data_IF_428542316626
#
_entry.id   IF_428542316626
#
_cell.length_a   1.000
_cell.length_b   1.000
_cell.length_c   1.000
_cell.angle_alpha   90.00
_cell.angle_beta   90.00
_cell.angle_gamma   90.00
#
_symmetry.space_group_name_H-M   'P 1'
#
loop_
_entity.id
_entity.type
_entity.pdbx_description
1 polymer ?
#
# COMPACT_ATOMS: atom_id res chain seq x y z
N UNK A 1 2.88 -1.59 0.41
CA UNK A 1 2.68 -0.79 1.80
C UNK A 1 2.55 -1.69 3.13
N UNK A 2 3.70 -1.28 3.74
CA UNK A 2 4.11 -2.45 4.90
C UNK A 2 2.35 -2.38 5.82
N UNK A 3 2.41 -3.42 6.45
CA UNK A 3 1.25 -3.91 7.58
C UNK A 3 1.57 -4.82 8.47
N UNK A 4 1.16 -5.00 9.64
CA UNK A 4 1.37 -5.45 10.97
C UNK A 4 1.35 -6.71 11.14
N UNK A 5 -0.11 -7.63 10.32
CA UNK A 5 -0.64 -8.35 10.07
C UNK A 5 -1.29 -9.06 8.54
N UNK A 6 -0.80 -10.71 8.73
CA UNK A 6 -1.39 -11.18 7.71
C UNK A 6 -2.59 -11.07 7.45
N UNK A 7 -3.62 -11.22 7.55
CA UNK A 7 -4.91 -10.79 7.86
C UNK A 7 -5.55 -9.08 6.72
N UNK A 8 -4.21 -8.18 7.49
CA UNK A 8 -4.54 -6.90 6.81
C UNK A 8 -4.20 -7.00 5.49
N UNK A 9 -2.62 -7.56 5.40
CA UNK A 9 -1.86 -7.82 4.19
C UNK A 9 -3.27 -8.87 2.81
N UNK A 10 -3.14 -10.21 3.37
CA UNK A 10 -4.31 -10.87 2.13
C UNK A 10 -5.58 -10.15 1.85
N UNK A 11 -6.14 -9.59 3.26
CA UNK A 11 -7.71 -9.05 2.95
C UNK A 11 -7.48 -7.77 1.59
N UNK A 12 -6.53 -6.63 1.74
CA UNK A 12 -6.36 -5.83 1.32
C UNK A 12 -5.69 -6.31 -0.44
N UNK A 13 -5.09 -7.44 -0.30
CA UNK A 13 -4.50 -7.56 -1.80
C UNK A 13 -5.05 -8.66 -2.59
N UNK A 14 -6.03 -9.69 -1.99
CA UNK A 14 -7.47 -10.19 -2.59
C UNK A 14 -8.79 -10.03 -2.90
N UNK A 15 -8.78 -9.03 -2.26
CA UNK A 15 -9.95 -7.77 -2.20
C UNK A 15 -9.84 -6.94 -2.92
N UNK A 16 -8.97 -5.84 -2.62
CA UNK A 16 -8.83 -4.58 -3.40
C UNK A 16 -7.75 -4.59 -4.36
N UNK A 17 -6.69 -5.61 -4.08
CA UNK A 17 -5.50 -5.48 -5.38
C UNK A 17 -4.21 -4.45 -4.61
N UNK A 18 -4.31 -3.88 -3.37
CA UNK A 18 -3.69 -3.15 -2.88
C UNK A 18 -2.37 -4.13 -2.60
N UNK A 19 -1.05 -2.94 -3.16
CA UNK A 19 0.34 -3.76 -2.76
C UNK A 19 1.04 -3.94 -1.40
N UNK A 20 -0.16 -4.76 -0.55
CA UNK A 20 0.20 -4.82 0.92
C UNK A 20 1.14 -5.62 0.87
N UNK A 21 2.30 -5.65 1.95
CA UNK A 21 3.62 -6.40 2.63
C UNK A 21 3.59 -6.66 3.89
N UNK A 22 3.96 -7.53 4.50
CA UNK A 22 4.18 -7.77 6.08
C UNK A 22 5.21 -6.97 6.16
N UNK A 23 5.04 -6.38 7.32
CA UNK A 23 6.44 -5.80 8.11
C UNK A 23 6.08 -5.89 9.38
N UNK A 24 6.63 -5.38 10.44
CA UNK A 24 7.01 -4.80 12.52
C UNK A 24 6.70 -3.38 11.65
N UNK A 25 5.12 -2.60 12.58
CA UNK A 25 4.99 -1.29 12.52
C UNK A 25 4.93 -1.10 14.14
N UNK A 26 5.38 -0.02 14.79
CA UNK A 26 5.42 0.48 15.90
C UNK A 26 5.10 1.77 16.23
N UNK A 27 4.17 1.96 16.62
CA UNK A 27 3.68 3.52 17.23
C UNK A 27 4.14 3.68 18.49
N UNK A 28 4.50 4.47 19.66
CA UNK A 28 4.75 4.98 20.78
C UNK A 28 4.27 6.56 20.86
N UNK A 29 3.48 6.48 22.25
CA UNK A 29 2.60 8.02 22.69
C UNK A 29 3.18 7.87 23.89
N UNK A 30 4.49 8.57 24.35
CA UNK A 30 4.56 9.31 25.87
C UNK A 30 4.26 10.48 25.90
N UNK A 31 3.72 10.94 26.95
CA UNK A 31 2.61 12.43 26.89
C UNK A 31 2.51 12.78 25.73
N UNK A 32 3.48 13.58 25.23
CA UNK A 32 3.42 14.50 24.01
C UNK A 32 4.53 14.06 22.97
N UNK A 33 5.34 13.32 23.48
CA UNK A 33 6.12 12.33 22.78
C UNK A 33 5.87 11.42 21.59
N UNK A 34 6.11 11.25 20.65
CA UNK A 34 5.92 10.59 19.37
C UNK A 34 7.02 9.44 19.50
N UNK A 35 7.22 8.58 18.76
CA UNK A 35 7.98 7.44 18.20
C UNK A 35 7.77 6.48 17.34
N UNK A 36 7.58 6.55 16.17
CA UNK A 36 7.12 5.28 14.80
C UNK A 36 7.93 4.51 14.82
N UNK A 37 8.19 3.80 14.40
CA UNK A 37 9.34 2.77 13.30
C UNK A 37 8.12 2.11 12.01
N UNK A 38 8.95 2.01 11.28
CA UNK A 38 8.57 0.80 9.95
C UNK A 38 9.35 -0.21 9.79
N UNK A 39 9.70 -1.21 9.71
CA UNK A 39 10.98 -1.99 9.84
C UNK A 39 10.19 -3.22 8.72
N UNK A 40 10.60 -4.05 7.77
CA UNK A 40 10.55 -4.97 7.05
C UNK A 40 12.06 -6.09 6.79
N UNK A 41 11.87 -7.19 7.10
CA UNK A 41 12.94 -8.24 6.47
C UNK A 41 14.15 -7.92 7.36
N UNK A 42 14.22 -7.21 8.83
CA UNK A 42 15.49 -6.88 9.43
C UNK A 42 16.03 -5.34 8.88
N UNK A 43 15.17 -4.80 7.86
CA UNK A 43 15.79 -3.23 7.11
C UNK A 43 14.53 -2.12 7.83
N UNK A 44 14.92 -1.35 8.94
CA UNK A 44 14.51 -0.05 9.64
C UNK A 44 14.28 0.98 8.35
N UNK A 45 13.18 0.69 7.44
CA UNK A 45 12.51 1.49 6.86
C UNK A 45 12.10 3.02 6.80
N UNK A 46 11.40 3.31 7.93
CA UNK A 46 10.91 4.53 8.33
C UNK A 46 11.29 4.79 10.12
N UNK A 47 11.46 5.76 10.25
CA UNK A 47 11.52 6.20 11.58
C UNK A 47 11.10 7.39 11.80
N UNK A 48 10.17 7.87 12.57
CA UNK A 48 9.85 9.14 12.92
C UNK A 48 10.09 9.44 14.16
N UNK A 49 10.25 10.69 14.28
CA UNK A 49 10.29 11.30 16.12
C UNK A 49 9.83 12.41 16.50
N UNK A 50 8.87 12.72 17.42
CA UNK A 50 8.46 14.06 17.16
C UNK A 50 7.54 14.49 18.47
N UNK A 51 7.08 15.48 18.64
CA UNK A 51 6.47 15.99 20.10
C UNK A 51 4.59 16.62 19.35
N UNK A 52 3.80 16.04 20.19
CA UNK A 52 2.38 16.50 20.09
C UNK A 52 2.51 18.19 19.83
N UNK A 53 2.34 19.20 19.85
CA UNK A 53 2.19 20.65 19.80
C UNK A 53 1.22 21.07 19.98
N UNK A 54 -0.34 20.39 19.86
CA UNK A 54 -1.82 20.53 20.42
C UNK A 54 -2.77 20.12 19.46
N UNK A 55 -4.01 20.39 19.56
CA UNK A 55 -5.07 19.73 18.00
C UNK A 55 -5.16 20.65 16.93
N UNK A 56 -5.08 19.93 15.64
CA UNK A 56 -5.76 20.49 14.58
C UNK A 56 -7.05 20.19 14.35
N UNK A 57 -7.67 21.69 13.43
CA UNK A 57 -8.92 21.68 12.61
C UNK A 57 -8.96 19.89 12.17
N UNK A 58 -10.30 19.36 12.77
CA UNK A 58 -10.79 18.29 11.80
C UNK A 58 -11.23 18.89 10.34
N UNK A 59 -10.87 18.08 9.30
CA UNK A 59 -11.08 18.14 8.16
C UNK A 59 -12.66 17.88 8.22
N UNK A 60 -13.63 18.27 6.90
CA UNK A 60 -14.32 17.86 6.85
C UNK A 60 -14.68 16.20 6.47
N UNK A 61 -15.54 15.08 6.43
CA UNK A 61 -15.65 13.97 6.08
C UNK A 61 -15.49 13.95 4.28
N UNK A 62 -14.68 12.91 3.83
CA UNK A 62 -14.09 13.18 2.30
C UNK A 62 -14.12 11.80 1.65
N UNK A 63 -13.47 11.99 0.30
CA UNK A 63 -13.95 11.01 -0.21
C UNK A 63 -12.25 10.37 -1.05
N UNK A 64 -11.47 10.18 -0.33
CA UNK A 64 -10.10 9.75 -1.14
C UNK A 64 -10.45 8.63 -2.03
N UNK A 65 -9.82 9.19 -3.52
CA UNK A 65 -9.52 8.24 -3.87
C UNK A 65 -7.98 7.56 -4.72
N UNK A 66 -8.12 6.21 -4.28
CA UNK A 66 -6.73 5.37 -4.73
C UNK A 66 -7.38 4.49 -6.28
N UNK A 67 -6.02 4.34 -6.36
CA UNK A 67 -5.94 3.07 -7.63
C UNK A 67 -4.90 2.46 -7.35
N UNK A 68 -5.61 0.80 -7.97
CA UNK A 68 -4.62 -0.17 -7.43
C UNK A 68 -4.25 -1.22 -8.66
N UNK A 69 -3.54 -2.36 -8.62
CA UNK A 69 -3.65 -3.28 -10.26
C UNK A 69 -3.72 -4.38 -9.56
N UNK A 70 -5.27 -5.17 -9.37
CA UNK A 70 -5.40 -6.01 -8.99
C UNK A 70 -5.07 -7.37 -9.86
N UNK A 71 -4.19 -8.56 -9.81
CA UNK A 71 -3.59 -10.05 -10.41
C UNK A 71 -3.22 -10.52 -9.17
N UNK A 72 -3.28 -11.70 -9.39
CA UNK A 72 -2.41 -13.02 -9.00
C UNK A 72 -1.20 -13.53 -10.10
N UNK A 73 -0.54 -14.31 -9.45
CA UNK A 73 0.28 -14.92 -10.56
C UNK A 73 -0.34 -16.29 -11.40
N UNK A 74 -0.12 -16.39 -12.10
CA UNK A 74 -0.89 -17.52 -12.91
C UNK A 74 0.03 -18.90 -12.27
N UNK A 75 -1.16 -19.48 -12.27
CA UNK A 75 -1.08 -21.02 -11.77
C UNK A 75 0.13 -22.04 -12.58
N UNK A 76 0.26 -21.64 -13.70
CA UNK A 76 0.45 -22.42 -14.81
C UNK A 76 2.29 -21.62 -15.13
N UNK A 77 2.41 -21.11 -14.47
CA UNK A 77 3.87 -19.85 -14.66
C UNK A 77 3.75 -19.01 -15.28
N UNK A 78 2.92 -18.97 -16.22
CA UNK A 78 3.07 -17.98 -17.32
C UNK A 78 2.20 -16.60 -16.99
N UNK A 79 3.36 -15.95 -16.30
CA UNK A 79 2.97 -14.53 -15.75
C UNK A 79 2.24 -14.07 -14.56
N UNK A 80 0.94 -13.37 -15.19
CA UNK A 80 -0.20 -12.97 -14.27
C UNK A 80 -1.75 -13.44 -14.46
N UNK A 81 -2.28 -13.86 -13.79
CA UNK A 81 -3.74 -14.09 -13.98
C UNK A 81 -4.37 -12.48 -14.70
N UNK A 82 -5.24 -11.87 -15.57
CA UNK A 82 -6.40 -10.73 -16.22
C UNK A 82 -6.05 -9.92 -15.40
N UNK A 83 -5.11 -8.66 -15.02
CA UNK A 83 -5.23 -7.76 -14.02
C UNK A 83 -6.52 -7.00 -14.43
N UNK A 84 -6.77 -6.15 -13.39
CA UNK A 84 -7.63 -5.06 -13.24
C UNK A 84 -6.40 -3.75 -12.44
N UNK A 85 -7.10 -2.79 -12.95
CA UNK A 85 -7.11 -1.36 -12.51
C UNK A 85 -8.88 -1.62 -11.52
N UNK A 86 -8.36 -1.20 -10.44
CA UNK A 86 -9.30 -1.00 -9.30
C UNK A 86 -9.24 0.27 -8.99
N UNK A 87 -10.64 1.43 -8.90
CA UNK A 87 -10.75 2.45 -8.63
C UNK A 87 -11.61 2.03 -7.27
N UNK A 88 -10.58 2.85 -6.01
CA UNK A 88 -11.17 2.63 -4.90
C UNK A 88 -11.73 4.12 -4.44
N UNK A 89 -12.53 3.52 -3.52
CA UNK A 89 -13.14 5.11 -2.22
C UNK A 89 -12.96 4.84 -1.10
N UNK A 90 -12.09 5.46 -0.48
CA UNK A 90 -11.98 5.94 1.08
C UNK A 90 -12.59 6.88 2.12
N UNK A 91 -13.94 6.67 1.94
CA UNK A 91 -15.01 7.66 2.91
C UNK A 91 -14.09 7.82 4.10
N UNK A 92 -13.83 8.65 4.37
CA UNK A 92 -12.91 9.31 6.16
C UNK A 92 -13.64 10.09 6.95
N UNK A 93 -13.86 9.72 8.36
CA UNK A 93 -14.21 11.02 8.95
C UNK A 93 -13.10 10.87 9.99
N UNK A 94 -13.22 11.84 10.51
CA UNK A 94 -12.25 12.62 11.08
C UNK A 94 -12.17 12.25 12.71
N UNK A 95 -11.70 12.06 13.89
CA UNK A 95 -11.90 12.18 14.97
C UNK A 95 -11.58 12.77 15.99
N UNK A 96 -10.24 12.87 15.86
CA UNK A 96 -9.26 13.37 16.51
C UNK A 96 -8.07 13.84 15.57
N UNK A 97 -7.48 14.91 15.49
CA UNK A 97 -6.23 15.33 14.52
C UNK A 97 -5.41 16.04 16.01
N UNK A 98 -4.17 15.49 16.01
CA UNK A 98 -2.91 16.60 16.19
C UNK A 98 -2.03 16.76 15.36
N UNK A 99 -1.21 17.84 15.96
CA UNK A 99 -0.36 18.46 15.09
C UNK A 99 1.28 17.68 15.64
N UNK A 100 2.28 17.05 14.91
CA UNK A 100 3.43 16.98 15.72
C UNK A 100 4.48 17.97 14.99
N UNK A 101 5.38 18.30 15.38
CA UNK A 101 6.66 18.78 15.20
C UNK A 101 7.42 18.02 15.41
N UNK A 102 8.70 17.14 14.80
CA UNK A 102 9.52 16.21 14.62
C UNK A 102 9.98 16.05 13.06
N UNK A 103 10.86 15.13 12.84
CA UNK A 103 11.88 14.25 11.66
C UNK A 103 11.07 13.01 11.16
N UNK A 104 11.72 12.76 10.19
CA UNK A 104 10.82 11.79 9.58
C UNK A 104 12.54 11.23 8.17
N UNK A 105 12.73 9.63 8.92
CA UNK A 105 13.92 9.21 8.38
C UNK A 105 13.47 8.30 7.12
N UNK A 106 14.06 8.23 6.28
CA UNK A 106 13.78 6.84 5.06
C UNK A 106 15.22 6.10 5.07
N UNK A 107 14.75 4.78 5.47
CA UNK A 107 16.30 4.06 5.75
C UNK A 107 16.35 3.11 4.21
N UNK A 108 17.49 2.71 3.95
CA UNK A 108 17.78 1.45 2.51
C UNK A 108 17.06 0.27 3.10
N UNK A 109 16.42 -0.15 1.69
CA UNK A 109 16.44 -1.84 1.74
C UNK A 109 16.52 -2.13 0.36
N UNK A 110 17.48 -3.18 0.38
CA UNK A 110 17.29 -4.11 -1.01
C UNK A 110 15.68 -3.62 -1.92
N UNK A 111 14.59 -4.18 -1.20
CA UNK A 111 13.55 -4.76 -1.70
C UNK A 111 12.82 -3.47 -1.80
N UNK A 112 12.70 -2.50 -0.69
CA UNK A 112 11.72 -1.25 -0.31
C UNK A 112 12.76 -0.04 -1.26
N UNK A 113 12.26 0.63 -2.31
CA UNK A 113 12.88 1.56 -2.59
C UNK A 113 12.55 3.21 -1.58
N UNK A 114 11.96 3.13 -0.58
CA UNK A 114 11.37 4.06 -0.05
C UNK A 114 12.63 5.20 0.03
N UNK A 115 14.05 5.09 0.66
CA UNK A 115 14.57 5.97 0.78
C UNK A 115 15.24 6.81 -0.60
N UNK A 116 14.72 5.69 -1.99
CA UNK A 116 15.14 6.71 -3.04
C UNK A 116 14.10 7.82 -3.68
N UNK A 117 13.09 7.90 -2.11
CA UNK A 117 12.07 9.59 -2.33
C UNK A 117 12.74 10.80 -1.50
N UNK A 118 13.36 11.21 -2.27
CA UNK A 118 13.80 12.41 -1.76
C UNK A 118 13.16 13.61 -0.46
N UNK A 119 13.04 14.15 0.19
CA UNK A 119 12.22 14.40 1.13
C UNK A 119 12.44 16.10 1.09
N UNK A 120 12.46 16.73 0.07
CA UNK A 120 12.38 18.44 0.10
C UNK A 120 12.10 19.09 1.19
N UNK A 121 11.12 19.05 1.84
CA UNK A 121 10.15 19.43 3.05
C UNK A 121 9.16 19.02 3.63
N UNK A 122 9.00 18.80 4.76
CA UNK A 122 7.97 17.97 5.64
C UNK A 122 7.22 19.39 6.22
N UNK A 123 6.06 19.05 5.34
CA UNK A 123 4.94 20.12 5.64
C UNK A 123 3.79 19.79 6.81
N UNK A 124 3.37 18.66 7.57
CA UNK A 124 2.85 18.57 8.27
C UNK A 124 3.04 16.97 8.85
N UNK A 125 3.24 16.57 10.44
CA UNK A 125 2.66 15.53 10.85
C UNK A 125 1.70 15.17 11.76
N UNK A 126 1.13 14.35 11.44
CA UNK A 126 -0.36 14.44 12.58
C UNK A 126 -0.45 13.30 13.25
N UNK A 127 -0.79 13.24 14.11
CA UNK A 127 -1.59 12.52 14.91
C UNK A 127 -2.99 12.02 14.65
N UNK A 128 -3.40 11.02 14.36
CA UNK A 128 -5.02 11.36 13.90
C UNK A 128 -5.34 9.84 14.51
N UNK A 129 -7.29 9.98 15.03
CA UNK A 129 -8.38 9.17 14.66
C UNK A 129 -9.02 9.22 14.26
N UNK A 130 -8.81 8.31 13.43
CA UNK A 130 -10.44 8.25 11.95
C UNK A 130 -10.97 6.92 11.78
N UNK A 131 -12.23 7.16 11.03
CA UNK A 131 -12.77 5.77 10.44
C UNK A 131 -12.60 5.80 9.38
N UNK A 132 -13.09 4.51 8.92
CA UNK A 132 -12.72 4.80 6.88
C UNK A 132 -13.89 3.66 6.26
N UNK A 133 -14.44 4.11 5.85
CA UNK A 133 -15.14 2.75 4.81
C UNK A 133 -14.59 3.01 3.44
N UNK A 134 -14.09 1.80 2.95
CA UNK A 134 -13.54 1.29 1.63
C UNK A 134 -14.57 0.63 0.47
N UNK A 135 -14.55 1.02 -0.17
CA UNK A 135 -15.68 1.08 -1.32
C UNK A 135 -14.73 0.70 -3.00
N UNK A 136 -14.97 -0.39 -3.34
CA UNK A 136 -14.49 -0.15 -4.62
C UNK A 136 -15.27 -0.77 -5.67
N UNK A 137 -14.52 -0.53 -7.12
CA UNK A 137 -15.06 -1.21 -8.39
C UNK A 137 -13.84 -1.53 -9.02
N UNK A 138 -14.04 -2.65 -10.37
CA UNK A 138 -13.00 -2.71 -11.37
C UNK A 138 -13.43 -1.05 -12.52
N UNK A 139 -12.09 -0.31 -12.47
CA UNK A 139 -12.52 0.18 -13.57
C UNK A 139 -12.31 0.45 -15.29
N UNK A 140 -11.11 -0.67 -15.24
CA UNK A 140 -10.70 -1.10 -16.53
C UNK A 140 -9.92 -2.88 -16.15
N UNK A 141 -9.96 -3.27 -17.24
CA UNK A 141 -9.19 -4.70 -17.47
C UNK A 141 -7.94 -4.03 -18.36
N UNK A 142 -6.59 -4.51 -17.90
CA UNK A 142 -5.51 -3.75 -18.26
C UNK A 142 -4.66 -5.16 -19.04
N UNK A 143 -3.78 -4.69 -19.94
CA UNK A 143 -2.66 -5.71 -20.58
C UNK A 143 -2.03 -6.02 -19.63
N UNK A 144 -1.35 -7.16 -19.49
CA UNK A 144 -0.54 -8.52 -17.99
C UNK A 144 0.98 -7.58 -18.64
N UNK A 145 1.05 -7.42 -20.20
CA UNK A 145 2.63 -6.50 -20.22
C UNK A 145 3.10 -5.25 -20.13
N UNK A 146 2.00 -4.56 -19.28
CA UNK A 146 2.35 -3.24 -18.40
C UNK A 146 2.66 -3.48 -17.30
N UNK A 147 2.16 -4.75 -16.46
CA UNK A 147 2.37 -4.64 -15.12
C UNK A 147 3.90 -6.14 -14.83
N UNK A 148 4.47 -6.77 -15.57
CA UNK A 148 5.11 -7.96 -15.87
C UNK A 148 6.72 -7.44 -15.20
N UNK A 149 7.00 -6.07 -15.37
CA UNK A 149 8.34 -5.59 -15.53
C UNK A 149 8.72 -4.88 -13.75
N UNK A 150 7.07 -5.30 -13.45
CA UNK A 150 6.66 -4.19 -11.62
C UNK A 150 6.10 -5.27 -10.59
N UNK A 151 5.62 -7.06 -11.12
CA UNK A 151 4.88 -7.68 -10.41
C UNK A 151 5.96 -7.82 -9.28
N UNK A 152 7.50 -8.61 -9.09
CA UNK A 152 8.24 -8.14 -8.38
C UNK A 152 8.40 -7.17 -6.76
N UNK A 153 7.74 -6.18 -7.39
CA UNK A 153 7.81 -4.90 -5.78
C UNK A 153 6.47 -5.88 -5.29
N UNK A 154 5.47 -6.30 -5.78
CA UNK A 154 4.41 -7.75 -5.27
C UNK A 154 5.25 -8.42 -4.62
N UNK A 155 6.12 -9.35 -4.84
CA UNK A 155 6.47 -10.88 -4.31
C UNK A 155 7.75 -10.76 -3.73
N UNK A 156 8.64 -9.33 -3.70
CA UNK A 156 9.90 -9.31 -3.42
C UNK A 156 11.07 -10.40 -4.42
N UNK A 157 10.34 -10.58 -5.75
CA UNK A 157 11.36 -11.40 -6.19
C UNK A 157 11.85 -10.77 -7.75
N UNK A 158 13.01 -10.36 -7.45
CA UNK A 158 13.43 -9.11 -8.60
C UNK A 158 14.01 -10.03 -9.67
N UNK A 159 14.10 -11.25 -9.37
CA UNK A 159 14.68 -12.78 -11.04
C UNK A 159 13.61 -12.48 -11.95
N UNK A 160 12.29 -12.03 -11.48
CA UNK A 160 11.47 -12.30 -11.91
C UNK A 160 11.07 -11.66 -13.54
N UNK A 161 11.88 -10.45 -13.55
CA UNK A 161 11.46 -9.26 -14.10
C UNK A 161 11.68 -9.88 -15.63
N UNK A 162 12.27 -10.89 -15.74
CA UNK A 162 12.49 -11.33 -16.77
C UNK A 162 12.44 -13.06 -16.98
N UNK A 163 10.92 -13.62 -17.40
CA UNK A 163 11.23 -14.83 -17.48
C UNK A 163 11.19 -15.23 -18.73
N UNK A 164 11.41 -15.82 -19.45
CA UNK A 164 11.69 -16.59 -20.91
C UNK A 164 10.28 -17.21 -20.77
N UNK A 165 9.62 -17.34 -21.83
CA UNK A 165 8.25 -18.22 -22.44
C UNK A 165 9.09 -19.66 -21.85
N UNK A 166 8.15 -20.73 -21.21
CA UNK A 166 8.49 -21.92 -20.60
C UNK A 166 8.48 -22.81 -21.90
N UNK A 167 9.63 -23.11 -22.74
CA UNK A 167 9.76 -24.20 -23.80
C UNK A 167 8.77 -25.27 -23.48
N UNK A 168 7.73 -25.58 -24.35
CA UNK A 168 6.94 -27.11 -23.77
C UNK A 168 7.65 -28.33 -23.70
N UNK A 169 7.60 -28.31 -22.22
CA UNK A 169 7.83 -29.66 -21.81
C UNK A 169 6.43 -30.19 -20.92
N UNK A 170 5.76 -31.09 -21.97
CA UNK A 170 4.10 -31.44 -21.35
C UNK A 170 4.00 -32.28 -19.57
N UNK A 171 3.87 -31.32 -19.09
CA UNK A 171 2.35 -31.22 -17.97
C UNK A 171 1.74 -32.71 -18.25
N UNK A 172 2.00 -34.17 -17.70
CA UNK A 172 1.46 -35.39 -17.26
C UNK A 172 -0.12 -34.85 -16.56
N UNK A 173 -1.26 -35.53 -17.15
CA UNK A 173 -2.45 -35.51 -16.63
C UNK A 173 -2.44 -35.61 -15.18
N UNK A 174 -3.05 -34.91 -14.53
CA UNK A 174 -3.08 -34.91 -12.96
C UNK A 174 -4.94 -35.69 -12.76
N UNK A 175 -4.75 -36.99 -12.84
CA UNK A 175 -6.30 -37.71 -12.95
C UNK A 175 -6.25 -38.52 -11.55
N UNK A 176 -5.45 -38.60 -10.36
CA UNK A 176 -5.95 -39.06 -9.31
C UNK A 176 -5.87 -38.47 -7.74
N UNK A 177 -6.77 -37.99 -7.39
CA UNK A 177 -7.04 -37.76 -6.43
C UNK A 177 -8.63 -37.11 -5.83
N UNK A 178 -9.48 -37.67 -4.44
CA UNK A 178 -10.61 -37.43 -4.28
C UNK A 178 -10.98 -36.51 -3.84
N UNK A 179 -12.39 -36.20 -4.10
CA UNK A 179 -13.00 -34.37 -4.00
C UNK A 179 -12.80 -34.44 -2.34
N UNK A 180 -12.56 -32.87 -1.81
CA UNK A 180 -12.55 -32.66 -0.89
C UNK A 180 -13.48 -31.24 -0.61
N UNK A 181 -13.95 -30.97 0.57
CA UNK A 181 -15.61 -29.63 -0.10
C UNK A 181 -15.25 -29.32 1.64
N UNK A 182 -14.71 -27.72 1.37
CA UNK A 182 -15.07 -26.68 3.03
C UNK A 182 -16.20 -26.14 3.12
N UNK A 183 -16.29 -26.08 4.59
CA UNK A 183 -17.56 -25.58 5.02
C UNK A 183 -17.20 -24.11 5.63
N UNK A 184 -17.43 -22.99 5.46
CA UNK A 184 -16.36 -22.08 5.64
C UNK A 184 -17.52 -20.87 7.17
N UNK A 185 -17.30 -20.26 7.97
CA UNK A 185 -17.71 -19.79 8.85
C UNK A 185 -16.94 -18.65 8.95
N UNK A 186 -17.35 -17.19 9.25
CA UNK A 186 -16.50 -15.60 9.11
C UNK A 186 -16.33 -15.49 10.69
N UNK A 187 -15.24 -14.52 11.20
CA UNK A 187 -15.43 -13.71 12.24
C UNK A 187 -15.08 -12.16 11.82
N UNK A 188 -15.22 -11.16 11.96
CA UNK A 188 -14.84 -10.12 12.11
C UNK A 188 -13.48 -9.57 12.89
N UNK A 189 -12.75 -8.47 12.65
CA UNK A 189 -11.71 -8.00 13.34
C UNK A 189 -11.63 -6.57 12.97
N UNK A 190 -11.72 -5.48 13.66
CA UNK A 190 -11.50 -4.23 13.30
C UNK A 190 -10.36 -3.39 13.48
N UNK A 191 -9.24 -2.22 12.82
CA UNK A 191 -8.15 -2.17 12.88
C UNK A 191 -7.95 -0.98 13.02
N UNK A 192 -7.00 -0.22 14.05
CA UNK A 192 -6.80 1.16 13.92
C UNK A 192 -5.48 1.51 12.66
N UNK A 193 -5.37 2.32 12.26
CA UNK A 193 -4.09 2.91 11.50
C UNK A 193 -3.62 4.13 11.64
N UNK A 194 -2.10 4.88 11.76
CA UNK A 194 -1.98 5.79 11.16
C UNK A 194 -1.45 6.10 10.01
N UNK A 195 -1.66 7.41 9.55
CA UNK A 195 -1.35 7.59 7.91
C UNK A 195 -0.55 8.95 8.10
N UNK A 196 0.74 9.21 7.06
CA UNK A 196 1.65 9.86 6.59
C UNK A 196 0.98 10.74 4.95
N UNK A 197 0.61 11.88 4.99
CA UNK A 197 0.48 12.56 3.75
C UNK A 197 1.76 13.34 3.21
N UNK A 198 2.50 12.65 2.26
CA UNK A 198 3.66 13.67 1.59
C UNK A 198 3.01 13.75 -0.24
N UNK A 199 3.23 14.88 -0.11
CA UNK A 199 2.44 15.67 -1.50
C UNK A 199 3.72 16.12 -2.50
N UNK A 200 3.86 15.62 -3.50
CA UNK A 200 5.09 15.76 -4.40
C UNK A 200 4.45 16.45 -5.48
N UNK A 201 4.68 18.42 -5.58
CA UNK A 201 4.74 19.09 -6.28
C UNK A 201 5.76 18.88 -7.75
N UNK A 202 4.97 18.37 -8.40
CA UNK A 202 5.91 18.77 -9.89
C UNK A 202 5.34 20.30 -10.34
N UNK A 203 6.58 20.68 -10.67
CA UNK A 203 6.65 22.36 -11.75
C UNK A 203 5.27 22.68 -12.11
N UNK A 204 4.96 23.73 -11.10
CA UNK A 204 3.88 24.32 -12.75
C UNK A 204 5.06 25.04 -14.00
N UNK A 205 3.97 24.75 -14.97
CA UNK A 205 4.62 24.78 -16.51
C UNK A 205 3.40 26.37 -16.33
N UNK A 206 4.52 27.41 -16.79
CA UNK A 206 3.70 28.97 -17.20
C UNK A 206 3.20 28.68 -18.71
N UNK A 207 1.77 28.71 -18.43
CA UNK A 207 1.05 29.52 -20.04
C UNK A 207 0.46 30.53 -19.69
N UNK A 208 1.26 31.95 -20.25
CA UNK A 208 0.63 33.01 -20.16
C UNK A 208 -0.13 33.21 -21.52
N UNK A 209 -1.83 33.73 -21.37
CA UNK A 209 -2.06 34.31 -22.48
C UNK A 209 -2.92 35.88 -22.01
N UNK A 210 -2.84 36.92 -22.41
CA UNK A 210 -3.26 38.08 -22.30
C UNK A 210 -4.56 37.89 -22.80
N UNK A 211 -5.78 38.72 -22.27
CA UNK A 211 -6.30 39.84 -23.32
C UNK A 211 -6.84 41.02 -22.23
N UNK A 212 -6.81 42.30 -22.64
CA UNK A 212 -7.56 43.27 -22.55
C UNK A 212 -9.15 42.81 -21.81
#
# INVERSE_FOLDING_TARGET
MPQSTEQSVTGGRETFGEPKKLGRIEVQRDGDRITATVERMGYRLITLKGRVTGPAELPDDRVDTEFYFKFLRSPDGNGITDPHLVYGEYHRHYELLDNIEGTLELGESPLDPVADIVIREIRSITWCRRRTIQVARIAERVPQEWLLPYVHQRYDDPVLSASPTPSGHGCKPWTDTPSFRPTATPAPTYSTTASTSIRNTGRNLTAGRRRS
#
